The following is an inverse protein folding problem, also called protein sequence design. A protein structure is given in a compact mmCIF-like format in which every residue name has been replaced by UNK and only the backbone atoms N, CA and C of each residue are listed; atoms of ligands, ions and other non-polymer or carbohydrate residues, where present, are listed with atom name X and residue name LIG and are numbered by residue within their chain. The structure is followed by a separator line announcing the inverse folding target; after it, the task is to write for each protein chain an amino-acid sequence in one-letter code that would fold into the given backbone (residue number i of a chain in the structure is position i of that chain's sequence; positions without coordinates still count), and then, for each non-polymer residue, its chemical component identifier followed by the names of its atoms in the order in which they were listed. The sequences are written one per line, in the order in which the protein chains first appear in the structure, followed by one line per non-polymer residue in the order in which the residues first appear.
data_IF_469506919053
#
_entry.id   IF_469506919053
#
_cell.length_a   1.000
_cell.length_b   1.000
_cell.length_c   1.000
_cell.angle_alpha   90.00
_cell.angle_beta   90.00
_cell.angle_gamma   90.00
#
_symmetry.space_group_name_H-M   'P 1'
#
loop_
_entity.id
_entity.type
_entity.pdbx_description
1 polymer ?
#
# COMPACT_ATOMS: atom_id res chain seq x y z
N UNK A 1 35.24 28.08 -36.94
CA UNK A 1 34.00 27.19 -37.93
C UNK A 1 33.39 27.15 -37.09
N UNK A 2 32.16 27.12 -36.50
CA UNK A 2 31.43 26.04 -35.46
C UNK A 2 30.40 25.42 -36.53
N UNK A 3 30.60 23.93 -36.25
CA UNK A 3 29.39 23.21 -36.88
C UNK A 3 27.98 23.08 -35.55
N UNK A 4 27.19 23.72 -36.53
CA UNK A 4 25.65 23.73 -36.17
C UNK A 4 25.42 22.65 -35.76
N UNK A 5 24.74 22.39 -34.43
CA UNK A 5 23.63 21.41 -33.91
C UNK A 5 22.79 20.91 -34.76
N UNK A 6 23.13 20.02 -35.07
CA UNK A 6 21.48 19.12 -36.10
C UNK A 6 20.33 19.37 -35.00
N UNK A 7 19.38 19.80 -35.49
CA UNK A 7 18.26 19.72 -35.11
C UNK A 7 17.55 18.38 -35.48
N UNK A 8 17.74 17.27 -34.65
CA UNK A 8 17.09 16.28 -34.73
C UNK A 8 15.96 16.38 -34.49
N UNK A 9 14.97 16.45 -35.60
CA UNK A 9 13.49 16.82 -35.74
C UNK A 9 12.52 15.36 -35.48
N UNK A 10 11.94 15.47 -34.24
CA UNK A 10 11.55 13.87 -33.72
C UNK A 10 10.70 13.85 -34.86
N UNK A 11 10.05 12.34 -35.25
CA UNK A 11 8.91 12.16 -36.40
C UNK A 11 8.29 12.31 -36.04
N UNK A 12 7.09 13.23 -36.36
CA UNK A 12 5.55 14.01 -36.45
C UNK A 12 4.62 12.60 -35.36
N UNK A 13 5.09 11.32 -35.96
CA UNK A 13 3.89 10.64 -35.53
C UNK A 13 4.73 10.47 -34.04
N UNK A 14 6.23 10.37 -33.69
CA UNK A 14 6.30 9.85 -32.15
C UNK A 14 6.14 11.32 -31.57
N UNK A 15 5.80 12.34 -32.11
CA UNK A 15 5.21 13.35 -31.53
C UNK A 15 3.92 13.52 -31.00
N UNK A 16 2.83 12.79 -31.97
CA UNK A 16 1.60 12.86 -31.75
C UNK A 16 1.16 11.72 -30.97
N UNK A 17 1.92 10.91 -30.78
CA UNK A 17 1.84 9.47 -29.64
C UNK A 17 1.95 10.13 -28.63
N UNK A 18 3.22 10.32 -28.25
CA UNK A 18 3.41 11.63 -27.06
C UNK A 18 2.48 12.54 -26.28
N UNK A 19 1.94 13.31 -27.26
CA UNK A 19 1.13 14.23 -26.95
C UNK A 19 -0.11 13.54 -26.76
N UNK A 20 -0.64 12.40 -27.20
CA UNK A 20 -1.69 11.73 -27.04
C UNK A 20 -1.00 11.12 -25.28
N UNK A 21 -0.41 10.54 -25.37
CA UNK A 21 -0.46 9.42 -23.70
C UNK A 21 -0.03 11.02 -23.04
N UNK A 22 0.66 12.18 -22.57
CA UNK A 22 0.40 13.17 -21.80
C UNK A 22 -1.17 13.52 -21.74
N UNK A 23 -1.36 13.92 -22.56
CA UNK A 23 -3.32 14.11 -22.70
C UNK A 23 -3.92 13.29 -21.68
N UNK A 24 -3.89 12.05 -22.08
CA UNK A 24 -4.76 11.09 -21.49
C UNK A 24 -4.25 11.41 -19.58
N UNK A 25 -3.24 11.41 -19.57
CA UNK A 25 -2.48 11.16 -17.99
C UNK A 25 -3.08 12.75 -17.48
N UNK A 26 -2.77 13.90 -18.29
CA UNK A 26 -3.19 14.84 -17.86
C UNK A 26 -5.22 14.73 -17.70
N UNK A 27 -5.53 14.74 -18.60
CA UNK A 27 -7.16 14.22 -18.36
C UNK A 27 -7.73 13.64 -17.45
N UNK A 28 -6.91 12.47 -17.02
CA UNK A 28 -7.13 11.37 -16.05
C UNK A 28 -6.62 11.82 -14.75
N UNK A 29 -5.97 12.84 -14.45
CA UNK A 29 -4.76 12.75 -13.22
C UNK A 29 -6.55 14.12 -13.12
N UNK A 30 -6.44 15.33 -13.56
CA UNK A 30 -7.68 16.28 -13.73
C UNK A 30 -9.10 15.88 -12.95
N UNK A 31 -9.77 14.95 -14.37
CA UNK A 31 -10.87 14.54 -14.10
C UNK A 31 -10.80 13.20 -11.98
N UNK A 32 -10.14 12.86 -11.70
CA UNK A 32 -9.68 12.55 -10.09
C UNK A 32 -9.67 13.56 -9.34
N UNK A 33 -9.16 14.92 -9.84
CA UNK A 33 -9.10 16.17 -8.77
C UNK A 33 -10.41 16.43 -8.68
N UNK A 34 -11.21 17.03 -10.05
CA UNK A 34 -12.54 16.94 -10.35
C UNK A 34 -13.31 16.53 -9.46
N UNK A 35 -13.60 14.73 -9.44
CA UNK A 35 -14.56 14.19 -8.74
C UNK A 35 -14.21 14.38 -7.34
N UNK A 36 -12.60 14.42 -6.74
CA UNK A 36 -12.86 15.01 -5.26
C UNK A 36 -13.25 16.36 -4.78
N UNK A 37 -12.94 17.19 -5.66
CA UNK A 37 -13.70 18.53 -5.22
C UNK A 37 -15.22 18.95 -5.61
N UNK A 38 -15.53 17.57 -6.06
CA UNK A 38 -17.48 17.93 -6.38
C UNK A 38 -18.21 16.70 -5.67
N UNK A 39 -17.39 15.78 -5.77
CA UNK A 39 -17.98 14.79 -5.30
C UNK A 39 -17.67 14.08 -3.82
N UNK A 40 -18.17 14.83 -2.81
CA UNK A 40 -17.99 14.57 -1.42
C UNK A 40 -18.78 13.55 -0.83
N UNK A 41 -18.30 12.23 -0.26
CA UNK A 41 -18.59 11.34 0.44
C UNK A 41 -19.43 12.38 1.77
N UNK A 42 -20.79 12.28 1.18
CA UNK A 42 -21.81 13.14 2.31
C UNK A 42 -21.69 11.83 4.23
N UNK A 43 -21.57 10.67 3.17
CA UNK A 43 -21.58 9.97 4.62
C UNK A 43 -20.33 9.62 5.66
N UNK A 44 -19.41 9.92 4.78
CA UNK A 44 -17.82 9.67 5.15
C UNK A 44 -18.08 11.16 6.01
N UNK A 45 -18.20 12.09 5.76
CA UNK A 45 -18.03 13.79 6.14
C UNK A 45 -19.30 13.94 7.27
N UNK A 46 -20.15 12.87 7.50
CA UNK A 46 -20.86 12.55 8.79
C UNK A 46 -20.27 11.83 9.68
N UNK A 47 -19.60 10.85 9.43
CA UNK A 47 -18.85 10.33 10.19
C UNK A 47 -17.74 10.93 10.63
N UNK A 48 -16.55 11.81 9.91
CA UNK A 48 -15.72 11.98 10.02
C UNK A 48 -16.37 13.39 11.39
N UNK A 49 -17.49 14.13 11.18
CA UNK A 49 -17.74 15.43 12.21
C UNK A 49 -18.29 14.87 13.71
N UNK A 50 -18.34 13.30 13.74
CA UNK A 50 -18.54 12.52 14.76
C UNK A 50 -17.64 12.05 15.79
N UNK A 51 -16.28 12.05 14.98
CA UNK A 51 -15.39 11.49 15.57
C UNK A 51 -14.50 12.45 16.25
N UNK A 52 -13.70 11.82 17.59
CA UNK A 52 -12.97 13.16 18.23
C UNK A 52 -11.23 13.18 17.78
N UNK A 53 -11.35 14.48 17.58
CA UNK A 53 -9.65 14.84 16.71
C UNK A 53 -8.70 14.21 17.78
N UNK A 54 -7.55 13.53 17.11
CA UNK A 54 -6.51 13.01 17.78
C UNK A 54 -5.00 14.01 17.33
N UNK A 55 -5.31 15.13 18.01
CA UNK A 55 -4.45 16.28 18.05
C UNK A 55 -3.44 16.44 17.06
N UNK A 56 -3.63 17.01 15.59
CA UNK A 56 -2.27 17.97 14.87
C UNK A 56 -3.19 18.80 14.10
N UNK A 57 -3.85 20.21 13.65
CA UNK A 57 -3.98 20.67 13.05
C UNK A 57 -2.32 21.22 12.71
N UNK A 58 -1.39 20.94 11.17
CA UNK A 58 -0.20 21.97 10.97
C UNK A 58 -0.31 22.85 9.71
N UNK A 59 0.20 23.88 10.29
CA UNK A 59 0.57 24.58 8.81
C UNK A 59 1.57 24.28 8.14
N UNK A 60 1.85 24.48 7.10
CA UNK A 60 2.40 23.58 5.76
C UNK A 60 3.99 23.37 5.51
N UNK A 61 4.48 23.45 6.75
CA UNK A 61 6.05 23.21 6.79
C UNK A 61 7.00 22.73 7.76
N UNK A 62 7.02 21.40 7.86
CA UNK A 62 8.25 20.99 8.68
C UNK A 62 8.04 19.52 8.66
N UNK A 63 8.87 18.47 8.48
CA UNK A 63 8.72 16.95 8.64
C UNK A 63 9.15 16.74 9.82
N UNK A 64 8.48 15.42 10.28
CA UNK A 64 9.03 14.59 11.16
C UNK A 64 10.20 15.17 12.27
N UNK A 65 9.24 15.59 13.73
CA UNK A 65 9.72 15.65 14.67
C UNK A 65 8.61 14.33 15.51
N UNK A 66 9.28 12.77 15.75
CA UNK A 66 8.42 12.03 16.49
C UNK A 66 7.84 12.04 17.77
N UNK A 67 8.47 13.29 18.62
CA UNK A 67 7.70 13.75 19.81
C UNK A 67 6.28 14.40 19.79
N UNK A 68 5.96 14.31 18.38
CA UNK A 68 4.61 15.06 18.16
C UNK A 68 3.42 14.25 18.68
N UNK A 69 3.77 12.56 18.98
CA UNK A 69 2.47 11.67 18.83
C UNK A 69 1.74 11.34 20.29
N UNK A 70 2.53 12.34 21.40
CA UNK A 70 1.72 11.89 23.29
C UNK A 70 0.91 12.87 23.42
N UNK A 71 0.05 12.74 23.66
CA UNK A 71 -0.68 11.36 24.23
C UNK A 71 -2.33 10.70 24.08
N UNK A 72 -2.32 10.93 22.58
CA UNK A 72 -3.96 10.40 21.93
C UNK A 72 -4.11 9.00 21.20
N UNK A 73 -2.84 8.65 20.62
CA UNK A 73 -3.27 7.21 20.28
C UNK A 73 -2.83 6.28 20.76
N UNK A 74 -2.72 5.14 21.20
CA UNK A 74 -1.74 3.91 21.53
C UNK A 74 -0.88 3.53 20.91
N UNK A 75 0.14 3.03 21.43
CA UNK A 75 1.21 2.46 20.60
C UNK A 75 1.32 1.69 19.21
N UNK A 76 0.22 0.84 19.95
CA UNK A 76 -0.51 -0.32 18.55
C UNK A 76 -0.80 0.76 17.89
N UNK A 77 -2.13 1.55 18.18
CA UNK A 77 -2.60 2.08 17.09
C UNK A 77 -2.37 2.84 16.23
N UNK A 78 -1.05 3.77 16.57
CA UNK A 78 0.40 4.70 16.52
C UNK A 78 0.69 3.34 15.24
N UNK A 79 1.41 2.07 15.47
CA UNK A 79 1.61 1.00 14.32
C UNK A 79 0.86 0.86 13.60
N UNK A 80 -0.35 0.80 13.77
CA UNK A 80 -1.52 0.38 13.04
C UNK A 80 -1.64 1.62 11.48
N UNK A 81 -1.83 2.45 11.93
CA UNK A 81 -1.61 3.85 11.22
C UNK A 81 -0.58 4.02 10.48
N UNK A 82 0.89 3.51 10.90
CA UNK A 82 2.60 3.69 10.46
C UNK A 82 2.11 2.04 9.05
N UNK A 83 1.55 1.28 9.29
CA UNK A 83 2.03 -0.15 8.85
C UNK A 83 0.64 0.66 7.71
N UNK A 84 -0.48 1.12 7.44
CA UNK A 84 -1.27 1.49 6.46
C UNK A 84 -0.40 2.17 5.53
N UNK A 85 0.09 3.53 5.90
CA UNK A 85 0.78 4.42 5.39
C UNK A 85 1.56 3.78 4.42
N UNK A 86 2.56 2.95 4.83
CA UNK A 86 3.82 2.35 4.33
C UNK A 86 2.94 1.34 3.03
N UNK A 87 1.50 0.50 3.14
CA UNK A 87 0.96 -0.23 2.31
C UNK A 87 0.55 0.80 1.51
N UNK A 88 0.18 2.16 1.89
CA UNK A 88 -0.25 3.43 0.35
C UNK A 88 0.95 3.70 0.30
N UNK A 89 1.77 3.74 0.56
CA UNK A 89 3.17 4.25 -0.39
C UNK A 89 3.76 2.67 -1.19
N UNK A 90 2.92 1.85 -1.23
CA UNK A 90 2.54 1.14 -2.33
C UNK A 90 3.92 -0.67 -1.65
N UNK A 91 4.20 0.12 -0.24
CA UNK A 91 5.35 -0.93 0.62
C UNK A 91 4.54 -2.34 0.62
N UNK A 92 4.92 -3.35 0.17
CA UNK A 92 4.26 -4.90 0.18
C UNK A 92 3.91 -5.08 1.40
N UNK A 93 2.85 -5.18 2.12
CA UNK A 93 2.14 -6.17 3.65
C UNK A 93 2.90 -7.02 4.13
N UNK A 94 3.59 -7.13 4.80
CA UNK A 94 4.26 -8.30 5.44
C UNK A 94 3.51 -8.60 6.56
N UNK A 95 3.69 -9.62 7.14
CA UNK A 95 2.42 -10.25 8.42
C UNK A 95 3.34 -10.10 9.61
N UNK A 96 2.71 -8.78 10.26
CA UNK A 96 2.83 -8.29 11.11
C UNK A 96 2.61 -8.05 12.44
N UNK A 97 2.99 -8.25 13.66
CA UNK A 97 2.24 -8.22 15.09
C UNK A 97 1.05 -7.02 14.80
N UNK A 98 0.81 -5.96 14.35
CA UNK A 98 0.00 -5.19 13.86
C UNK A 98 -1.12 -4.97 12.83
N UNK A 99 -0.73 -6.03 11.68
CA UNK A 99 -1.99 -6.44 10.40
C UNK A 99 -2.47 -7.64 10.43
N UNK A 100 -3.73 -7.77 10.82
CA UNK A 100 -3.78 -9.16 10.67
C UNK A 100 -3.71 -9.69 9.12
N UNK A 101 -3.82 -10.86 9.08
CA UNK A 101 -3.68 -11.68 7.77
C UNK A 101 -4.95 -11.73 6.95
N UNK A 102 -6.33 -11.52 8.19
CA UNK A 102 -7.77 -11.22 7.44
C UNK A 102 -7.72 -10.09 7.31
N UNK A 103 -7.15 -8.61 7.07
CA UNK A 103 -7.24 -8.06 6.69
C UNK A 103 -8.12 -7.15 5.15
N UNK A 104 -9.56 -7.17 5.52
CA UNK A 104 -10.38 -6.44 4.57
C UNK A 104 -9.72 -5.34 4.02
N UNK A 105 -9.80 -4.74 2.71
CA UNK A 105 -9.57 -3.89 1.97
C UNK A 105 -10.59 -3.30 1.34
N UNK A 106 -10.97 -2.22 1.56
CA UNK A 106 -12.59 -1.57 0.98
C UNK A 106 -11.97 0.36 0.21
N UNK A 107 -11.27 -0.17 -0.99
CA UNK A 107 -11.23 1.07 -1.19
C UNK A 107 -11.66 0.98 -2.69
N UNK A 108 -12.20 2.61 -2.97
CA UNK A 108 -13.11 3.25 -4.15
C UNK A 108 -12.79 2.36 -5.15
N UNK A 109 -11.80 1.63 -5.93
CA UNK A 109 -11.78 0.91 -6.83
C UNK A 109 -11.07 -0.37 -6.78
N UNK A 110 -11.44 -0.89 -5.82
CA UNK A 110 -10.82 -2.05 -5.30
C UNK A 110 -11.07 -2.84 -3.98
N UNK A 111 -11.84 -3.93 -3.75
CA UNK A 111 -11.83 -5.08 -2.86
C UNK A 111 -10.92 -5.66 -2.71
N UNK A 112 -10.16 -5.87 -1.54
CA UNK A 112 -9.28 -6.92 -1.42
C UNK A 112 -9.59 -7.85 -0.14
N UNK A 113 -9.57 -9.26 -0.06
CA UNK A 113 -10.08 -9.66 0.94
C UNK A 113 -8.49 -10.47 1.65
N UNK A 114 -8.19 -10.14 2.56
CA UNK A 114 -6.79 -10.40 3.27
C UNK A 114 -5.52 -9.89 2.76
N UNK A 115 -4.50 -10.56 3.73
CA UNK A 115 -3.22 -9.52 3.12
C UNK A 115 -2.37 -10.18 2.24
N UNK A 116 -2.86 -11.82 1.73
CA UNK A 116 -2.22 -11.62 0.13
C UNK A 116 -2.64 -11.01 -0.90
N UNK A 117 -4.18 -10.86 -1.06
CA UNK A 117 -4.39 -10.06 -2.24
C UNK A 117 -4.05 -8.17 -1.94
N UNK A 118 -3.90 -8.03 -0.59
CA UNK A 118 -3.53 -6.58 -0.80
C UNK A 118 -1.98 -6.52 -1.06
N UNK A 119 -1.04 -7.57 -1.13
CA UNK A 119 0.11 -7.63 -0.90
C UNK A 119 0.16 -7.49 -2.30
N UNK A 120 -0.34 -9.17 -3.12
CA UNK A 120 -0.48 -8.55 -4.68
C UNK A 120 -1.30 -7.13 -5.46
N UNK A 121 -1.90 -7.09 -4.60
CA UNK A 121 -2.70 -5.56 -5.22
C UNK A 121 -1.36 -5.07 -5.09
N UNK A 122 -1.13 -4.57 -4.15
CA UNK A 122 0.32 -3.07 -4.05
C UNK A 122 1.34 -3.75 -4.72
N UNK A 123 1.61 -4.77 -4.93
CA UNK A 123 3.18 -5.18 -6.14
C UNK A 123 2.49 -4.67 -7.41
N UNK A 124 0.94 -5.11 -7.83
CA UNK A 124 0.59 -4.49 -9.20
C UNK A 124 0.45 -2.86 -9.54
N UNK A 125 0.23 -2.47 -8.79
CA UNK A 125 0.39 -1.21 -8.57
C UNK A 125 1.63 -0.41 -8.76
N UNK A 126 2.61 -1.17 -7.94
CA UNK A 126 3.98 -0.02 -8.39
C UNK A 126 4.44 -0.19 -9.44
N UNK A 127 3.93 -1.35 -10.94
CA UNK A 127 4.49 -1.67 -12.28
C UNK A 127 3.90 -0.19 -12.63
N UNK A 128 3.11 0.34 -12.09
CA UNK A 128 2.28 1.84 -12.76
C UNK A 128 2.49 3.23 -12.22
N UNK A 129 2.30 3.35 -10.57
CA UNK A 129 2.39 3.99 -10.23
C UNK A 129 3.36 4.36 -8.81
N UNK A 130 4.04 5.36 -8.30
CA UNK A 130 4.61 5.59 -7.08
C UNK A 130 3.76 6.60 -6.14
N UNK A 131 3.72 6.02 -5.27
CA UNK A 131 2.70 7.17 -3.94
C UNK A 131 3.87 7.45 -2.96
N UNK A 132 2.98 8.80 -2.36
CA UNK A 132 3.67 9.22 -0.62
C UNK A 132 2.45 10.19 -0.34
N UNK A 133 2.11 8.84 0.65
CA UNK A 133 1.05 9.69 1.34
C UNK A 133 1.50 10.52 2.57
N UNK A 134 0.89 11.82 3.01
CA UNK A 134 1.46 12.37 4.35
C UNK A 134 -0.30 12.75 4.84
N UNK A 135 0.29 12.37 6.57
CA UNK A 135 -0.98 12.73 6.88
C UNK A 135 -1.17 14.26 7.55
N UNK A 136 -2.59 14.36 7.21
CA UNK A 136 -2.84 15.97 7.43
C UNK A 136 -3.70 15.96 9.11
N UNK A 137 -5.00 15.30 9.29
CA UNK A 137 -5.46 15.06 10.20
C UNK A 137 -5.75 13.53 10.86
N UNK A 138 -6.35 13.17 12.29
CA UNK A 138 -6.45 12.20 12.48
C UNK A 138 -7.39 12.08 13.97
N UNK A 139 -8.45 11.26 12.85
CA UNK A 139 -9.85 11.57 14.24
C UNK A 139 -9.56 10.04 14.93
N UNK A 140 -10.40 9.58 15.99
CA UNK A 140 -10.84 8.50 16.36
C UNK A 140 -12.08 8.25 17.14
N UNK A 141 -12.38 7.46 17.23
CA UNK A 141 -13.51 6.65 17.16
C UNK A 141 -13.69 5.55 17.81
N UNK A 142 -14.30 5.51 18.93
CA UNK A 142 -14.14 4.43 19.82
C UNK A 142 -15.45 3.59 19.98
N UNK A 143 -15.76 2.15 19.03
CA UNK A 143 -17.46 1.68 19.39
C UNK A 143 -17.21 0.44 19.57
N UNK A 144 -17.35 0.28 21.16
CA UNK A 144 -17.42 -1.18 21.90
C UNK A 144 -15.92 -1.57 21.88
N UNK A 145 -15.58 -3.14 21.04
CA UNK A 145 -14.03 -3.63 21.01
C UNK A 145 -13.64 -3.29 19.68
N UNK A 146 -14.18 -1.86 18.83
CA UNK A 146 -13.17 -1.80 18.09
C UNK A 146 -13.22 -0.26 17.64
N UNK A 147 -11.69 -0.07 17.23
CA UNK A 147 -11.02 1.29 17.22
C UNK A 147 -11.13 1.94 15.53
N UNK A 148 -11.99 2.69 15.56
CA UNK A 148 -11.84 3.44 14.30
C UNK A 148 -11.30 5.04 14.47
N UNK A 149 -10.21 4.38 13.69
CA UNK A 149 -8.94 5.26 13.08
C UNK A 149 -9.31 6.41 11.89
N UNK A 150 -9.74 7.46 11.48
CA UNK A 150 -10.26 8.03 10.56
C UNK A 150 -8.89 9.17 10.39
N UNK A 151 -8.08 8.88 9.04
CA UNK A 151 -7.12 9.63 8.71
C UNK A 151 -7.57 10.55 7.41
N UNK A 152 -7.10 11.11 7.51
CA UNK A 152 -7.06 12.43 6.00
C UNK A 152 -5.75 12.36 6.19
N UNK A 153 -5.54 12.02 4.37
CA UNK A 153 -3.85 11.66 3.85
C UNK A 153 -4.37 13.10 3.05
N UNK A 154 -3.05 13.58 1.98
CA UNK A 154 -2.92 14.01 1.13
C UNK A 154 -1.48 13.20 0.55
N UNK A 155 -1.94 12.53 -0.55
CA UNK A 155 -0.71 11.51 -1.43
C UNK A 155 -0.21 12.55 -3.04
N UNK A 156 0.57 12.57 -3.22
CA UNK A 156 1.75 12.80 -4.25
C UNK A 156 1.29 11.27 -4.69
N UNK A 157 0.99 11.37 -6.06
CA UNK A 157 0.82 10.16 -6.83
C UNK A 157 1.64 10.40 -8.15
N UNK A 158 2.37 9.44 -8.39
CA UNK A 158 3.41 9.72 -9.77
C UNK A 158 3.05 8.52 -10.53
N UNK A 159 2.52 9.16 -11.89
CA UNK A 159 2.34 7.85 -12.80
C UNK A 159 3.87 7.42 -13.41
N UNK A 160 4.15 5.96 -13.55
CA UNK A 160 4.63 5.47 -14.18
C UNK A 160 5.13 5.18 -16.13
N UNK A 161 5.90 4.98 -16.76
CA UNK A 161 5.77 4.35 -17.93
C UNK A 161 5.95 3.04 -17.96
N UNK A 162 4.58 2.38 -17.99
CA UNK A 162 4.48 0.90 -17.89
C UNK A 162 5.73 0.11 -17.69
N UNK A 163 6.02 -0.64 -16.82
CA UNK A 163 7.11 -1.46 -16.74
C UNK A 163 8.52 -0.84 -16.27
N UNK A 164 8.47 0.38 -16.37
CA UNK A 164 9.67 1.18 -15.99
C UNK A 164 9.92 1.96 -14.50
N UNK A 165 10.88 2.03 -14.49
CA UNK A 165 10.98 2.87 -13.23
C UNK A 165 10.99 4.98 -13.55
N UNK A 166 10.67 5.29 -14.66
CA UNK A 166 10.72 6.63 -15.38
C UNK A 166 9.51 7.27 -14.98
N UNK A 167 9.31 8.19 -14.37
CA UNK A 167 8.33 9.26 -13.84
C UNK A 167 7.65 10.01 -14.72
N UNK A 168 6.11 9.80 -15.05
CA UNK A 168 5.81 10.90 -16.43
C UNK A 168 5.41 12.09 -15.20
N UNK A 169 4.18 12.00 -14.56
CA UNK A 169 3.52 13.00 -14.21
C UNK A 169 3.29 12.90 -12.85
N UNK A 170 3.13 13.75 -12.05
CA UNK A 170 2.88 13.64 -10.69
C UNK A 170 1.63 14.55 -10.48
N UNK A 171 0.87 13.55 -9.85
CA UNK A 171 -0.62 14.75 -8.92
C UNK A 171 -0.55 14.45 -7.54
N UNK A 172 -0.85 15.67 -6.65
CA UNK A 172 -1.46 15.69 -5.43
C UNK A 172 -3.16 15.59 -5.16
N UNK A 173 -3.58 14.30 -4.60
CA UNK A 173 -4.46 13.85 -4.24
C UNK A 173 -5.30 14.13 -3.06
N UNK A 174 -6.22 14.94 -2.18
CA UNK A 174 -6.73 14.35 -1.18
C UNK A 174 -7.51 12.91 -0.86
N UNK A 175 -7.00 12.07 -0.07
CA UNK A 175 -7.42 10.92 -0.16
C UNK A 175 -7.94 10.87 1.74
N UNK A 176 -8.82 10.28 2.32
CA UNK A 176 -9.13 9.79 3.18
C UNK A 176 -8.89 7.92 3.49
N UNK A 177 -8.52 7.87 4.92
CA UNK A 177 -9.11 6.21 5.19
C UNK A 177 -8.89 6.02 6.49
N UNK A 178 -9.97 4.98 6.81
CA UNK A 178 -10.65 4.47 8.08
C UNK A 178 -10.40 3.34 8.25
N UNK A 179 -9.57 3.00 9.01
CA UNK A 179 -9.22 1.90 9.63
C UNK A 179 -9.53 1.58 11.38
N UNK A 180 -9.82 0.00 10.87
CA UNK A 180 -10.85 -0.30 11.71
C UNK A 180 -9.59 -1.58 12.73
N UNK A 181 -9.78 -1.35 13.51
CA UNK A 181 -8.45 -2.00 14.78
C UNK A 181 -8.85 -2.49 15.65
N UNK A 182 -9.03 -3.94 15.99
CA UNK A 182 -9.62 -5.12 16.96
C UNK A 182 -8.90 -6.06 17.76
N UNK A 183 -9.61 -6.21 18.69
CA UNK A 183 -8.72 -7.53 19.04
C UNK A 183 -8.98 -8.59 18.51
N UNK A 184 -8.05 -9.37 17.76
CA UNK A 184 -7.72 -10.68 16.94
C UNK A 184 -7.26 -11.86 17.71
N UNK A 185 -8.50 -12.56 18.59
CA UNK A 185 -7.33 -14.14 19.30
C UNK A 185 -7.08 -14.75 18.27
N UNK A 186 -5.96 -15.48 18.47
CA UNK A 186 -5.31 -16.70 17.81
C UNK A 186 -4.81 -17.48 19.12
N UNK A 187 -5.73 -18.47 18.94
CA UNK A 187 -5.74 -19.64 20.12
C UNK A 187 -5.83 -18.50 21.94
N UNK A 188 -4.47 -18.66 22.54
CA UNK A 188 -4.35 -17.89 24.37
C UNK A 188 -4.17 -16.52 23.69
N UNK A 189 -3.65 -16.21 22.58
CA UNK A 189 -3.06 -14.66 21.95
C UNK A 189 -3.86 -13.80 21.56
N UNK A 190 -4.04 -12.89 22.37
CA UNK A 190 -5.32 -11.62 22.25
C UNK A 190 -4.04 -10.52 21.93
N UNK A 191 -4.29 -9.99 20.63
CA UNK A 191 -3.47 -8.42 20.25
C UNK A 191 -4.21 -7.94 19.19
N UNK A 192 -4.41 -6.79 19.43
CA UNK A 192 -4.69 -5.40 18.61
C UNK A 192 -4.11 -5.75 17.34
N UNK A 193 -5.10 -5.48 16.13
CA UNK A 193 -4.71 -5.56 15.28
C UNK A 193 -5.33 -4.39 13.71
N UNK A 194 -5.06 -3.85 13.01
CA UNK A 194 -5.29 -3.31 11.96
C UNK A 194 -6.29 -5.20 10.70
N UNK A 195 -8.00 -4.92 11.25
CA UNK A 195 -8.61 -6.00 10.18
C UNK A 195 -9.62 -5.16 9.31
N UNK A 196 -9.51 -4.38 9.18
CA UNK A 196 -10.10 -3.49 7.95
C UNK A 196 -9.53 -2.12 7.97
N UNK A 197 -9.65 -1.78 6.72
CA UNK A 197 -9.22 -0.98 6.08
C UNK A 197 -10.60 -0.02 4.76
N UNK A 198 -10.58 0.80 5.18
CA UNK A 198 -11.68 1.62 4.25
C UNK A 198 -10.73 2.93 3.73
N UNK A 199 -11.18 3.02 2.18
CA UNK A 199 -9.78 3.74 1.52
C UNK A 199 -10.53 4.91 0.13
N UNK A 200 -10.25 5.90 0.20
CA UNK A 200 -10.98 6.40 -0.66
C UNK A 200 -9.59 7.61 -1.42
N UNK A 201 -9.04 7.11 -2.32
CA UNK A 201 -7.83 7.89 -2.92
C UNK A 201 -8.05 8.98 -3.35
N UNK A 202 -9.30 9.55 -3.47
CA UNK A 202 -10.14 10.95 -4.01
C UNK A 202 -10.92 11.70 -3.18
N UNK A 203 -10.91 11.74 -2.15
CA UNK A 203 -12.30 11.81 -1.00
C UNK A 203 -13.43 11.65 -1.63
N UNK A 204 -13.69 10.68 -2.89
CA UNK A 204 -15.31 10.74 -3.26
C UNK A 204 -15.51 9.56 -2.38
N UNK A 205 -17.00 9.39 -3.33
CA UNK A 205 -17.79 7.99 -2.80
C UNK A 205 -17.00 7.08 -3.59
N UNK A 206 -17.17 5.84 -2.78
CA UNK A 206 -16.78 4.57 -3.47
C UNK A 206 -18.41 4.28 -3.86
N UNK A 207 -18.41 3.69 -5.00
CA UNK A 207 -19.99 2.60 -5.50
C UNK A 207 -19.39 1.43 -4.78
N UNK A 208 -20.32 1.73 -3.69
CA UNK A 208 -20.29 0.81 -3.04
C UNK A 208 -21.73 0.49 -2.00
N UNK A 209 -22.19 -0.23 -2.08
CA UNK A 209 -23.36 -0.37 -0.58
C UNK A 209 -22.45 -0.70 0.46
N UNK A 210 -21.54 -1.49 0.58
CA UNK A 210 -20.78 -2.12 1.91
C UNK A 210 -20.13 -0.89 2.77
N UNK A 211 -19.69 0.27 2.28
CA UNK A 211 -19.51 1.34 2.87
C UNK A 211 -20.62 2.41 3.24
N UNK A 212 -21.76 2.07 2.80
CA UNK A 212 -23.02 3.09 2.56
C UNK A 212 -23.11 4.18 1.82
N UNK A 213 -21.82 4.65 0.95
CA UNK A 213 -21.71 5.51 0.07
C UNK A 213 -23.08 5.52 -1.12
N UNK A 214 -23.35 4.28 -1.38
CA UNK A 214 -24.11 4.29 -2.65
C UNK A 214 -25.51 3.25 -2.12
N UNK A 215 -25.99 3.64 -1.46
CA UNK A 215 -27.19 2.59 -0.78
C UNK A 215 -28.45 2.00 -1.89
N UNK A 216 -27.58 1.88 -3.39
CA UNK A 216 -28.64 1.44 -4.35
C UNK A 216 -28.20 0.48 -5.00
N UNK A 217 -28.62 -0.09 -6.25
CA UNK A 217 -28.36 -1.20 -6.98
C UNK A 217 -27.41 -0.47 -7.69
N UNK A 218 -26.76 0.74 -7.82
CA UNK A 218 -25.36 0.62 -8.74
C UNK A 218 -24.48 0.33 -7.46
N UNK A 219 -24.82 0.80 -5.96
CA UNK A 219 -23.64 0.14 -5.33
C UNK A 219 -23.42 -0.88 -5.42
N UNK A 220 -24.76 -2.33 -5.42
CA UNK A 220 -24.35 -3.41 -5.61
C UNK A 220 -23.76 -3.58 -6.52
N UNK A 221 -23.93 -3.36 -7.99
CA UNK A 221 -22.83 -3.08 -8.69
C UNK A 221 -21.39 -2.85 -8.92
N UNK A 222 -21.27 -1.53 -8.27
CA UNK A 222 -19.86 -0.93 -8.10
C UNK A 222 -19.25 -1.51 -6.84
N UNK A 223 -19.62 -2.59 -5.63
CA UNK A 223 -19.22 -4.08 -5.15
C UNK A 223 -18.99 -4.88 -5.56
N UNK A 224 -19.37 -5.28 -6.90
CA UNK A 224 -19.03 -6.27 -7.53
C UNK A 224 -17.97 -6.14 -8.73
N UNK A 225 -18.15 -4.72 -9.37
CA UNK A 225 -16.87 -4.39 -10.07
C UNK A 225 -15.12 -4.01 -9.00
N UNK A 226 -15.97 -3.61 -7.96
CA UNK A 226 -14.15 -3.59 -7.36
C UNK A 226 -13.87 -4.73 -6.91
N UNK A 227 -14.47 -6.08 -6.79
CA UNK A 227 -14.19 -7.23 -6.22
C UNK A 227 -13.54 -7.86 -7.52
N UNK A 228 -13.91 -7.77 -8.56
CA UNK A 228 -13.50 -8.66 -10.15
C UNK A 228 -12.28 -7.31 -10.46
N UNK A 229 -12.60 -6.08 -10.08
CA UNK A 229 -10.68 -5.69 -9.93
C UNK A 229 -9.41 -6.12 -9.32
N UNK A 230 -10.47 -6.72 -8.07
CA UNK A 230 -9.53 -7.52 -7.53
C UNK A 230 -8.92 -8.80 -7.50
N UNK A 231 -9.94 -9.15 -8.25
CA UNK A 231 -9.73 -10.42 -8.64
C UNK A 231 -8.72 -10.64 -9.97
N UNK A 232 -8.72 -9.60 -10.94
CA UNK A 232 -7.59 -9.34 -12.00
C UNK A 232 -6.53 -8.98 -11.55
N UNK A 233 -6.36 -8.06 -10.67
CA UNK A 233 -4.91 -7.51 -10.32
C UNK A 233 -4.18 -8.72 -9.43
N UNK A 234 -5.12 -9.75 -8.87
CA UNK A 234 -4.39 -10.64 -7.95
C UNK A 234 -3.79 -11.60 -9.16
N UNK A 235 -5.06 -12.01 -10.13
CA UNK A 235 -4.36 -12.75 -11.52
C UNK A 235 -3.22 -12.44 -12.40
N UNK A 236 -3.36 -11.63 -12.29
CA UNK A 236 -2.11 -10.96 -13.23
C UNK A 236 -0.78 -11.17 -12.52
N UNK A 237 -0.51 -10.74 -10.99
CA UNK A 237 0.26 -10.77 -11.24
C UNK A 237 0.96 -12.83 -10.29
N UNK A 238 -0.18 -13.44 -10.07
CA UNK A 238 0.04 -14.89 -10.26
C UNK A 238 0.68 -15.63 -11.52
N UNK A 239 0.85 -14.75 -12.84
CA UNK A 239 1.54 -14.84 -13.80
C UNK A 239 2.90 -14.72 -13.74
N UNK A 240 2.68 -13.40 -13.58
CA UNK A 240 4.08 -12.61 -13.18
C UNK A 240 4.98 -13.08 -12.52
N UNK A 241 4.53 -13.69 -10.67
CA UNK A 241 5.83 -13.71 -10.23
C UNK A 241 5.87 -15.05 -10.08
N UNK A 242 5.08 -16.15 -10.41
CA UNK A 242 5.25 -17.52 -10.73
C UNK A 242 6.59 -18.21 -11.23
N UNK A 243 7.13 -16.85 -12.46
CA UNK A 243 8.05 -18.10 -12.86
C UNK A 243 9.74 -17.75 -12.73
N UNK A 244 9.46 -16.44 -12.25
CA UNK A 244 10.93 -15.59 -12.06
C UNK A 244 11.42 -15.76 -10.01
N UNK A 245 10.15 -15.62 -9.24
CA UNK A 245 10.54 -15.69 -8.00
C UNK A 245 10.30 -16.97 -7.25
N UNK A 246 9.70 -17.59 -7.94
CA UNK A 246 9.72 -19.22 -7.73
C UNK A 246 11.32 -20.07 -7.60
N UNK A 247 11.44 -20.01 -9.16
CA UNK A 247 13.30 -20.26 -9.80
C UNK A 247 13.77 -19.13 -8.28
N UNK A 248 13.85 -17.97 -8.39
CA UNK A 248 14.94 -17.43 -6.93
C UNK A 248 14.85 -17.45 -6.15
N UNK A 249 13.81 -17.94 -5.55
CA UNK A 249 13.76 -17.84 -3.84
C UNK A 249 14.12 -19.34 -3.64
N UNK A 250 14.09 -20.57 -4.73
CA UNK A 250 14.84 -22.05 -4.68
C UNK A 250 15.86 -21.38 -5.25
N UNK A 251 16.60 -21.12 -5.76
CA UNK A 251 17.74 -21.28 -5.50
C UNK A 251 18.61 -20.13 -4.59
N UNK A 252 18.14 -19.19 -4.22
CA UNK A 252 18.62 -18.26 -3.14
C UNK A 252 18.58 -19.58 -1.12
N UNK A 253 17.81 -20.33 -1.41
CA UNK A 253 17.35 -21.17 -0.53
C UNK A 253 18.19 -22.18 -0.55
N UNK A 254 18.40 -23.16 -1.81
CA UNK A 254 19.13 -24.01 -2.17
C UNK A 254 20.81 -23.63 -1.13
N UNK A 255 21.32 -21.83 -2.12
CA UNK A 255 23.11 -21.82 -2.05
C UNK A 255 23.04 -21.67 -0.30
N UNK A 256 21.91 -21.28 0.40
CA UNK A 256 21.71 -21.03 1.86
C UNK A 256 21.98 -22.40 2.49
N UNK A 257 21.06 -23.21 2.31
CA UNK A 257 21.50 -24.47 2.92
C UNK A 257 22.53 -25.60 1.96
N UNK A 258 23.12 -25.44 1.17
CA UNK A 258 24.49 -25.63 0.72
C UNK A 258 25.62 -25.10 1.54
N UNK A 259 25.44 -23.83 2.04
CA UNK A 259 26.70 -22.86 2.79
C UNK A 259 26.46 -23.26 4.27
N UNK A 260 25.04 -23.85 4.61
CA UNK A 260 25.17 -24.43 6.10
C UNK A 260 25.50 -26.07 6.11
N UNK A 261 25.29 -26.46 5.16
CA UNK A 261 26.49 -27.52 5.21
C UNK A 261 27.78 -28.00 4.88
N UNK A 262 28.40 -27.05 4.53
CA UNK A 262 29.71 -27.42 4.14
C UNK A 262 30.32 -26.43 5.63
N UNK A 263 29.96 -25.70 5.87
CA UNK A 263 30.06 -25.33 7.64
C UNK A 263 30.01 -26.91 8.39
N UNK A 264 28.89 -27.23 8.31
CA UNK A 264 28.85 -28.21 9.21
C UNK A 264 29.64 -29.48 9.00
N UNK A 265 30.23 -29.63 7.82
CA UNK A 265 31.04 -30.49 7.14
C UNK A 265 32.45 -30.21 7.74
N UNK A 266 32.95 -28.97 7.51
CA UNK A 266 34.44 -27.91 8.17
C UNK A 266 34.41 -28.00 10.27
N UNK A 267 33.16 -27.55 10.38
CA UNK A 267 33.10 -28.46 11.89
C UNK A 267 33.30 -29.91 12.05
N UNK A 268 32.55 -30.74 11.44
CA UNK A 268 32.75 -32.02 12.04
C UNK A 268 34.06 -32.68 11.59
N UNK A 269 35.28 -32.33 10.65
CA UNK A 269 36.11 -32.39 10.13
C UNK A 269 37.15 -31.81 11.35
N UNK A 270 37.39 -30.61 12.29
CA UNK A 270 38.14 -29.97 13.31
C UNK A 270 38.15 -31.03 14.24
N UNK A 271 36.29 -31.14 14.63
CA UNK A 271 36.40 -32.30 15.78
C UNK A 271 36.87 -33.27 15.44
N UNK A 272 37.19 -33.70 14.92
CA UNK A 272 37.59 -35.32 14.09
C UNK A 272 39.31 -35.73 13.92
N UNK A 273 40.02 -33.95 13.73
CA UNK A 273 41.23 -33.60 14.08
C UNK A 273 41.72 -33.38 15.71
N UNK A 274 40.71 -32.84 16.45
CA UNK A 274 41.05 -32.93 17.90
C UNK A 274 40.77 -33.67 18.59
N UNK A 275 39.92 -34.96 18.16
CA UNK A 275 39.89 -36.15 18.57
C UNK A 275 40.90 -37.14 18.46
N UNK A 276 41.50 -36.94 16.92
CA UNK A 276 42.51 -38.25 16.99
C UNK A 276 43.73 -37.50 17.68
N UNK A 277 44.10 -36.01 17.92
CA UNK A 277 44.95 -35.59 18.49
C UNK A 277 45.30 -35.80 20.02
N UNK A 278 43.58 -35.57 20.73
CA UNK A 278 43.97 -36.42 21.90
C UNK A 278 44.31 -37.95 22.08
N UNK A 279 43.87 -38.73 21.32
CA UNK A 279 44.12 -39.95 21.50
C UNK A 279 45.56 -40.38 21.23
N UNK A 280 46.58 -39.91 20.73
CA UNK A 280 48.12 -39.37 20.63
C UNK A 280 48.92 -39.07 21.66
N UNK A 281 48.48 -39.00 23.17
CA UNK A 281 49.16 -38.70 24.29
C UNK A 281 48.83 -39.37 25.19
#
# INVERSE_FOLDING_TARGET
MFATRGNVSLPRQIGRVCTAVIGVHMFMGASCILYSLLCRDQFEEAQWACSTPVFLKRPTWRFWDPLFFRPFLSGVEQKCVESWMNIMSLDPPELSQYVSSRLITQDTVVFLDGLHELRDGTEFLKLFIKNTPYVKDIRRQALRDVTFIHVKVNSTVTTLVPFTERELFSFNFPSTAVLQIEQVRNGNLVSQKLTGAEHRWFNGPALSRQTASCQNVLGDAGDLCRRYTGFLMWTMLTKTTTIDQVAGRTVKNAAQFAKELRALEDTRDEVEIDHDLHAIR
#
